data_IF_322493642894
#
_entry.id   IF_322493642894
#
_cell.length_a   1.000
_cell.length_b   1.000
_cell.length_c   1.000
_cell.angle_alpha   90.00
_cell.angle_beta   90.00
_cell.angle_gamma   90.00
#
_symmetry.space_group_name_H-M   'P 1'
#
loop_
_entity.id
_entity.type
_entity.pdbx_description
1 polymer ?
#
# COMPACT_ATOMS: atom_id res chain seq x y z
N UNK A 1 -8.65 -14.72 11.10
CA UNK A 1 -7.38 -13.72 10.05
C UNK A 1 -7.77 -12.33 10.65
N UNK A 2 -8.41 -12.05 9.82
CA UNK A 2 -8.98 -10.45 9.74
C UNK A 2 -9.16 -9.83 11.37
N UNK A 3 -9.86 -10.63 12.17
CA UNK A 3 -9.82 -9.98 13.61
C UNK A 3 -8.89 -9.52 14.60
N UNK A 4 -7.08 -10.51 13.82
CA UNK A 4 -6.31 -10.29 14.61
C UNK A 4 -5.75 -9.21 13.73
N UNK A 5 -5.53 -8.49 12.75
CA UNK A 5 -5.34 -7.16 12.20
C UNK A 5 -6.27 -6.62 12.79
N UNK A 6 -7.24 -6.36 13.13
CA UNK A 6 -8.18 -5.31 13.47
C UNK A 6 -8.09 -4.55 14.85
N UNK A 7 -6.97 -5.90 15.57
CA UNK A 7 -6.60 -5.37 16.89
C UNK A 7 -5.32 -4.35 16.86
N UNK A 8 -4.66 -4.34 15.63
CA UNK A 8 -3.67 -3.96 15.39
C UNK A 8 -3.59 -2.49 15.25
N UNK A 9 -3.01 -1.16 16.05
CA UNK A 9 -3.09 0.00 15.95
C UNK A 9 -2.12 0.17 14.51
N UNK A 10 -2.99 1.15 13.56
CA UNK A 10 -2.04 1.80 12.23
C UNK A 10 -2.39 2.98 12.30
N UNK A 11 -0.91 3.84 11.52
CA UNK A 11 -1.41 5.14 11.26
C UNK A 11 -2.04 5.28 10.22
N UNK A 12 -2.51 6.53 9.87
CA UNK A 12 -3.31 7.00 8.86
C UNK A 12 -2.11 7.29 7.90
N UNK A 13 -2.17 6.50 6.88
CA UNK A 13 -1.23 6.50 5.45
C UNK A 13 -2.17 5.88 4.67
N UNK A 14 -2.56 6.71 3.59
CA UNK A 14 -3.13 6.06 2.39
C UNK A 14 -4.55 6.00 2.20
N UNK A 15 -5.36 5.46 1.38
CA UNK A 15 -6.49 5.05 1.21
C UNK A 15 -6.84 3.72 1.20
N UNK A 16 -7.40 2.86 2.01
CA UNK A 16 -7.90 1.66 2.30
C UNK A 16 -9.45 1.79 2.57
N UNK A 17 -10.11 0.35 2.06
CA UNK A 17 -9.70 -0.17 1.01
C UNK A 17 -9.99 -0.17 -0.24
N UNK A 18 -8.77 -0.58 -0.83
CA UNK A 18 -8.66 -0.20 -2.66
C UNK A 18 -9.57 -0.62 -3.31
N UNK A 19 -10.06 -0.53 -4.13
CA UNK A 19 -11.09 -1.25 -5.12
C UNK A 19 -10.49 -2.70 -5.73
N UNK A 20 -11.72 -3.63 -5.67
CA UNK A 20 -11.59 -4.95 -6.91
C UNK A 20 -12.00 -4.70 -8.35
N UNK A 21 -11.81 -4.91 -9.18
CA UNK A 21 -11.99 -4.63 -10.50
C UNK A 21 -12.33 -6.23 -10.80
N UNK A 22 -13.54 -5.77 -11.91
CA UNK A 22 -13.52 -7.30 -12.53
C UNK A 22 -12.94 -6.97 -13.94
N UNK A 23 -11.80 -7.94 -14.70
CA UNK A 23 -11.40 -7.34 -16.01
C UNK A 23 -12.36 -8.02 -16.96
N UNK A 24 -13.73 -7.86 -17.21
CA UNK A 24 -14.10 -8.65 -18.37
C UNK A 24 -13.29 -8.97 -19.48
N UNK A 25 -13.54 -7.73 -20.06
CA UNK A 25 -12.45 -7.56 -21.41
C UNK A 25 -11.46 -8.47 -21.77
N UNK A 26 -10.40 -8.68 -20.35
CA UNK A 26 -9.17 -9.52 -20.44
C UNK A 26 -9.80 -11.06 -20.37
N UNK A 27 -10.56 -11.40 -19.45
CA UNK A 27 -11.09 -12.25 -19.37
C UNK A 27 -11.82 -13.27 -20.28
N UNK A 28 -12.29 -12.42 -21.46
CA UNK A 28 -12.72 -12.57 -22.78
C UNK A 28 -11.94 -12.67 -23.65
N UNK A 29 -11.17 -11.76 -23.88
CA UNK A 29 -9.56 -12.07 -24.68
C UNK A 29 -8.49 -13.18 -24.68
N UNK A 30 -9.08 -13.75 -23.07
CA UNK A 30 -7.94 -14.98 -22.98
C UNK A 30 -8.65 -16.34 -23.23
N UNK A 31 -9.91 -16.34 -23.46
CA UNK A 31 -10.94 -17.32 -23.33
C UNK A 31 -11.10 -17.64 -22.02
N UNK A 32 -10.39 -17.23 -21.10
CA UNK A 32 -10.09 -18.15 -19.79
C UNK A 32 -11.38 -17.70 -18.29
N UNK A 33 -10.93 -17.86 -17.36
CA UNK A 33 -11.74 -17.98 -16.34
C UNK A 33 -11.85 -16.41 -15.74
N UNK A 34 -12.77 -16.16 -14.99
CA UNK A 34 -12.92 -14.62 -14.57
C UNK A 34 -11.31 -13.78 -13.85
N UNK A 35 -11.26 -13.24 -14.61
CA UNK A 35 -9.84 -12.17 -13.81
C UNK A 35 -10.66 -11.16 -12.67
N UNK A 36 -9.79 -10.98 -11.82
CA UNK A 36 -9.58 -10.04 -10.86
C UNK A 36 -8.71 -9.18 -10.80
N UNK A 37 -8.55 -7.72 -10.01
CA UNK A 37 -7.90 -7.06 -10.04
C UNK A 37 -7.87 -6.11 -8.79
N UNK A 38 -7.18 -6.18 -7.91
CA UNK A 38 -7.08 -5.72 -6.51
C UNK A 38 -6.50 -4.22 -7.28
N UNK A 39 -6.98 -2.94 -7.00
CA UNK A 39 -6.07 -1.89 -7.35
C UNK A 39 -5.39 -0.92 -6.39
N UNK A 40 -4.83 -2.09 -5.63
CA UNK A 40 -3.51 -1.90 -4.71
C UNK A 40 -3.24 0.19 -5.08
N UNK A 41 -2.39 0.09 -5.77
CA UNK A 41 -2.02 0.69 -6.50
C UNK A 41 -2.26 2.69 -6.73
N UNK A 42 -4.20 2.25 -5.95
CA UNK A 42 -4.75 3.57 -6.10
C UNK A 42 -4.80 4.13 -4.13
N UNK A 43 -3.70 3.64 -3.59
CA UNK A 43 -3.66 3.88 -1.69
C UNK A 43 -3.25 5.59 -1.78
N UNK A 44 -2.77 6.30 -2.83
CA UNK A 44 -2.73 7.74 -2.41
C UNK A 44 -1.15 7.98 -2.12
N UNK A 45 -0.70 6.81 -1.40
CA UNK A 45 0.53 7.82 -0.43
C UNK A 45 1.86 7.11 -1.90
N UNK A 46 1.72 7.73 -2.81
CA UNK A 46 3.07 7.72 -4.00
C UNK A 46 3.31 6.20 -4.47
N UNK A 47 3.65 6.10 -5.89
CA UNK A 47 3.38 5.13 -6.53
C UNK A 47 4.15 3.70 -5.68
N UNK A 48 3.48 3.30 -4.97
CA UNK A 48 4.02 2.20 -4.23
C UNK A 48 3.14 1.60 -2.81
N UNK A 49 1.54 1.31 -3.08
CA UNK A 49 0.64 0.87 -2.29
C UNK A 49 1.12 0.17 -1.54
N UNK A 50 1.58 -1.47 -1.99
CA UNK A 50 1.71 -2.45 -1.39
C UNK A 50 2.73 -2.15 0.45
N UNK A 51 3.41 -1.36 -0.03
CA UNK A 51 4.44 -0.84 1.06
C UNK A 51 3.79 -0.13 1.72
N UNK A 52 3.03 0.54 1.48
CA UNK A 52 2.05 1.93 2.29
C UNK A 52 1.17 1.05 3.29
N UNK A 53 0.76 -0.04 2.49
CA UNK A 53 -0.15 -0.75 3.66
C UNK A 53 0.85 -1.20 4.61
N UNK A 54 1.90 -2.06 4.32
CA UNK A 54 2.81 -2.49 5.16
C UNK A 54 3.16 -1.32 6.75
N UNK A 55 3.79 -0.39 6.09
CA UNK A 55 4.05 0.59 6.88
C UNK A 55 3.11 1.25 8.02
N UNK A 56 2.09 1.63 7.23
CA UNK A 56 1.22 1.78 8.45
C UNK A 56 1.55 1.21 9.83
N UNK A 57 2.11 0.17 10.39
CA UNK A 57 1.91 -0.84 11.52
C UNK A 57 2.84 -0.32 12.23
N UNK A 58 4.40 -0.08 11.04
CA UNK A 58 5.38 -0.07 11.68
C UNK A 58 5.50 1.88 11.92
N UNK A 59 4.94 2.64 11.44
CA UNK A 59 4.75 3.77 11.32
C UNK A 59 3.79 4.06 12.96
N UNK A 60 3.05 3.75 13.67
CA UNK A 60 2.10 3.62 14.53
C UNK A 60 2.88 3.37 15.82
N UNK A 61 4.16 2.66 15.63
CA UNK A 61 5.15 2.38 16.49
C UNK A 61 6.06 3.30 16.76
N UNK A 62 6.72 3.61 15.47
CA UNK A 62 7.52 4.91 15.68
C UNK A 62 7.42 5.95 16.15
N UNK A 63 5.85 6.49 15.81
CA UNK A 63 5.21 7.22 16.23
C UNK A 63 5.24 7.40 18.31
N UNK A 64 4.61 5.50 18.46
CA UNK A 64 4.34 5.48 20.46
C UNK A 64 5.68 5.56 20.60
N UNK A 65 6.69 5.63 19.58
CA UNK A 65 8.48 5.60 20.60
C UNK A 65 8.92 6.93 20.27
N UNK A 66 8.17 8.06 20.07
CA UNK A 66 8.28 9.40 19.64
C UNK A 66 9.63 9.66 18.95
N UNK A 67 9.63 8.54 17.89
CA UNK A 67 10.73 9.09 16.26
C UNK A 67 10.01 9.93 15.76
N UNK A 68 11.03 10.43 14.72
CA UNK A 68 11.13 12.05 14.37
C UNK A 68 11.28 11.79 13.06
N UNK A 69 11.62 10.65 12.85
CA UNK A 69 12.69 10.19 11.42
C UNK A 69 12.54 8.98 11.12
N UNK A 70 11.74 8.55 9.55
CA UNK A 70 12.04 7.30 9.41
C UNK A 70 12.83 7.44 8.05
N UNK A 71 13.62 6.26 8.66
CA UNK A 71 14.66 6.00 6.98
C UNK A 71 14.58 4.72 6.44
N UNK A 72 14.50 4.67 5.24
CA UNK A 72 13.96 3.53 4.14
C UNK A 72 15.35 3.42 3.44
N UNK A 73 15.51 2.16 2.56
CA UNK A 73 16.59 1.79 1.53
C UNK A 73 15.89 0.87 0.44
N UNK A 74 16.29 0.93 -0.75
CA UNK A 74 15.51 0.58 -1.90
C UNK A 74 16.58 0.38 -2.86
N UNK A 75 16.42 -0.44 -4.25
CA UNK A 75 17.13 0.17 -5.23
C UNK A 75 16.46 1.58 -6.32
N UNK A 76 17.05 2.23 -6.70
CA UNK A 76 17.16 3.49 -7.80
C UNK A 76 15.34 3.63 -7.92
N UNK A 77 14.96 2.57 -8.48
CA UNK A 77 13.65 2.66 -8.96
C UNK A 77 12.63 1.64 -8.16
N UNK A 78 13.14 1.68 -7.28
CA UNK A 78 11.92 0.82 -6.11
C UNK A 78 10.75 2.18 -5.69
N UNK A 79 9.78 1.38 -5.40
CA UNK A 79 8.37 1.66 -5.31
C UNK A 79 8.24 2.06 -3.72
N UNK A 80 9.23 1.55 -2.73
CA UNK A 80 9.48 1.87 -1.38
C UNK A 80 10.28 3.04 -1.28
N UNK A 81 11.34 2.91 -1.94
CA UNK A 81 12.19 4.40 -1.84
C UNK A 81 11.45 5.89 -1.93
N UNK A 82 10.43 5.62 -3.55
CA UNK A 82 10.06 6.16 -4.47
C UNK A 82 8.21 6.66 -2.82
N UNK A 83 8.04 5.71 -2.24
CA UNK A 83 7.23 5.87 -1.27
C UNK A 83 7.17 6.96 -0.01
N UNK A 84 8.02 7.11 0.30
CA UNK A 84 8.62 8.44 1.24
C UNK A 84 8.90 9.41 1.10
N UNK A 85 9.38 9.76 -0.44
CA UNK A 85 9.71 10.79 -0.77
C UNK A 85 8.22 11.90 -0.94
N UNK A 86 8.75 13.00 -0.41
CA UNK A 86 7.58 14.03 0.10
C UNK A 86 7.51 14.97 -1.74
N UNK A 87 6.36 15.17 -1.93
CA UNK A 87 6.03 15.63 -3.45
C UNK A 87 6.16 16.75 -3.35
N UNK A 88 6.37 17.59 -2.98
CA UNK A 88 6.39 18.89 -2.26
C UNK A 88 7.46 19.81 -2.36
N UNK A 89 8.81 18.96 -2.59
CA UNK A 89 10.05 20.31 -2.83
C UNK A 89 10.76 19.57 -4.55
#
# INVERSE_FOLDING_TARGET
MHALLDQRHKASLGFCPTPLLNLQRLSRQLGGPRILMKRDDQSDLAPGANKTRKLKYLAVTAIAEGCETLITSGAPASPYAASLLNPQE
#
